data_IF_450702015489
#
_entry.id   IF_450702015489
#
_cell.length_a   1.000
_cell.length_b   1.000
_cell.length_c   1.000
_cell.angle_alpha   90.00
_cell.angle_beta   90.00
_cell.angle_gamma   90.00
#
_symmetry.space_group_name_H-M   'P 1'
#
loop_
_entity.id
_entity.type
_entity.pdbx_description
1 polymer ?
#
# COMPACT_ATOMS: atom_id res chain seq x y z
N UNK A 1 -11.45 0.20 13.67
CA UNK A 1 -12.52 0.93 13.28
C UNK A 1 -12.90 1.76 14.78
N UNK A 2 -13.56 1.10 15.74
CA UNK A 2 -14.02 1.30 16.57
C UNK A 2 -12.53 3.10 17.21
N UNK A 3 -11.82 2.64 17.84
CA UNK A 3 -10.98 3.69 17.99
C UNK A 3 -10.77 5.42 16.59
N UNK A 4 -11.31 4.75 16.09
CA UNK A 4 -11.34 6.20 15.15
C UNK A 4 -12.54 6.91 14.97
N UNK A 5 -13.39 5.75 15.03
CA UNK A 5 -14.99 6.47 15.10
C UNK A 5 -15.35 6.88 16.34
N UNK A 6 -14.82 6.40 17.69
CA UNK A 6 -14.90 7.11 18.96
C UNK A 6 -14.18 8.59 19.22
N UNK A 7 -13.04 8.89 17.77
CA UNK A 7 -12.26 10.05 18.09
C UNK A 7 -11.09 10.14 19.38
N UNK A 8 -10.72 8.42 19.62
CA UNK A 8 -9.52 8.60 20.70
C UNK A 8 -8.32 8.65 20.56
N UNK A 9 -7.92 8.54 18.79
CA UNK A 9 -6.81 8.69 18.52
C UNK A 9 -6.57 10.63 17.91
N UNK A 10 -7.87 11.13 18.10
CA UNK A 10 -7.79 12.87 17.73
C UNK A 10 -7.49 12.60 16.54
N UNK A 11 -7.30 13.83 15.54
CA UNK A 11 -6.69 13.80 14.30
C UNK A 11 -5.45 13.46 13.77
N UNK A 12 -5.76 12.33 12.99
CA UNK A 12 -4.83 11.33 12.37
C UNK A 12 -4.13 11.95 11.31
N UNK A 13 -2.58 12.04 11.78
CA UNK A 13 -1.96 12.83 10.57
C UNK A 13 -0.97 11.75 10.16
N UNK A 14 -0.69 9.93 10.57
CA UNK A 14 0.10 9.71 9.76
C UNK A 14 -0.24 8.02 9.64
N UNK A 15 -0.35 7.39 8.95
CA UNK A 15 -0.38 5.64 8.75
C UNK A 15 0.73 5.11 7.97
N UNK A 16 1.65 4.55 9.10
CA UNK A 16 2.95 3.65 8.43
C UNK A 16 2.04 2.84 7.95
N UNK A 17 2.55 1.73 6.79
CA UNK A 17 2.13 0.26 7.23
C UNK A 17 3.21 -0.34 5.77
N UNK A 18 4.03 -1.37 6.51
CA UNK A 18 5.07 -2.49 5.51
C UNK A 18 3.64 -3.64 5.08
N UNK A 19 3.70 -4.53 3.78
CA UNK A 19 3.21 -5.80 3.53
C UNK A 19 4.10 -6.20 2.61
N UNK A 20 5.46 -7.11 3.52
CA UNK A 20 6.13 -8.10 2.47
C UNK A 20 6.37 -9.60 2.98
N UNK A 21 6.28 -10.50 2.15
CA UNK A 21 6.60 -11.44 2.51
C UNK A 21 8.18 -12.11 1.42
N UNK A 22 8.85 -13.06 2.18
CA UNK A 22 9.48 -13.80 1.29
C UNK A 22 8.71 -14.83 0.17
N UNK A 23 9.63 -14.64 -1.44
CA UNK A 23 8.70 -15.41 -2.40
C UNK A 23 9.96 -16.14 -3.28
N UNK A 24 10.07 -17.12 -3.38
CA UNK A 24 10.80 -18.33 -4.12
C UNK A 24 10.55 -17.74 -5.95
N UNK A 25 11.62 -17.83 -6.95
CA UNK A 25 10.73 -17.11 -8.00
C UNK A 25 10.19 -17.43 -8.79
N UNK A 26 9.42 -18.89 -8.47
CA UNK A 26 8.55 -19.86 -9.29
C UNK A 26 7.24 -19.43 -8.62
N UNK A 27 7.36 -18.54 -7.88
CA UNK A 27 5.87 -18.23 -7.50
C UNK A 27 4.89 -17.31 -8.16
N UNK A 28 3.55 -17.85 -7.76
CA UNK A 28 2.34 -17.15 -8.86
C UNK A 28 2.30 -15.57 -8.51
N UNK A 29 3.33 -15.17 -7.32
CA UNK A 29 2.96 -13.50 -7.51
C UNK A 29 4.04 -12.83 -8.54
N UNK A 30 4.86 -13.49 -8.93
CA UNK A 30 5.57 -13.09 -9.98
C UNK A 30 5.42 -12.76 -11.27
N UNK A 31 3.96 -13.86 -11.92
CA UNK A 31 3.59 -14.11 -12.99
C UNK A 31 2.36 -13.27 -13.13
N UNK A 32 3.32 -12.35 -14.09
CA UNK A 32 2.35 -11.02 -15.04
C UNK A 32 1.09 -11.45 -14.95
N UNK A 33 0.99 -12.52 -16.33
CA UNK A 33 0.08 -13.12 -17.11
C UNK A 33 -1.18 -13.21 -16.16
N UNK A 34 -0.88 -13.71 -14.94
CA UNK A 34 -2.05 -13.71 -13.79
C UNK A 34 -2.24 -12.80 -13.02
N UNK A 35 -1.95 -11.45 -13.63
CA UNK A 35 -2.10 -10.20 -12.71
C UNK A 35 -0.72 -10.14 -11.42
N UNK A 36 0.16 -10.95 -11.08
CA UNK A 36 0.82 -11.08 -10.42
C UNK A 36 1.80 -9.71 -9.75
N UNK A 37 2.15 -9.47 -8.91
CA UNK A 37 3.03 -8.48 -8.42
C UNK A 37 3.14 -8.26 -6.89
N UNK A 38 3.71 -7.98 -5.81
CA UNK A 38 3.96 -7.48 -4.87
C UNK A 38 2.39 -6.62 -4.29
N UNK A 39 2.83 -5.82 -5.59
CA UNK A 39 1.35 -4.30 -5.25
C UNK A 39 0.30 -4.61 -5.68
N UNK A 40 -0.26 -5.61 -6.29
CA UNK A 40 -1.71 -6.65 -6.53
C UNK A 40 -2.04 -7.31 -5.35
N UNK A 41 -0.66 -8.05 -5.18
CA UNK A 41 -0.77 -8.90 -3.92
C UNK A 41 -1.30 -8.87 -2.70
N UNK A 42 -0.38 -7.33 -2.15
CA UNK A 42 0.17 -7.85 -0.91
C UNK A 42 -0.60 -6.12 -0.75
N UNK A 43 0.11 -5.08 -1.95
CA UNK A 43 -0.33 -3.71 -1.70
C UNK A 43 -1.74 -3.40 -1.69
N UNK A 44 -2.74 -4.16 -2.10
CA UNK A 44 -4.11 -3.73 -2.27
C UNK A 44 -4.86 -4.22 -0.69
N UNK A 45 -4.01 -4.44 -0.29
CA UNK A 45 -4.23 -4.41 2.05
C UNK A 45 -3.56 -3.32 2.04
N UNK A 46 -3.13 -2.82 1.92
CA UNK A 46 -2.24 -1.48 2.35
C UNK A 46 -2.96 -0.18 2.10
N UNK A 47 -3.17 -0.06 0.59
CA UNK A 47 -4.22 0.98 -0.28
C UNK A 47 -5.37 0.76 0.84
N UNK A 48 -6.32 -0.58 0.37
CA UNK A 48 -7.61 -0.66 1.40
C UNK A 48 -7.44 0.22 2.92
N UNK A 49 -6.43 -0.18 3.62
CA UNK A 49 -6.06 0.49 5.20
C UNK A 49 -6.06 1.78 5.08
N UNK A 50 -5.25 1.94 3.80
CA UNK A 50 -4.89 3.51 4.10
C UNK A 50 -6.23 4.15 3.64
N UNK A 51 -7.41 3.65 2.84
CA UNK A 51 -8.61 4.14 2.26
C UNK A 51 -9.38 4.14 3.55
N UNK A 52 -9.34 3.35 4.16
CA UNK A 52 -9.97 3.06 5.77
C UNK A 52 -10.12 4.05 6.59
N UNK A 53 -8.83 4.14 7.11
CA UNK A 53 -8.48 5.30 7.80
C UNK A 53 -8.35 6.28 7.71
N UNK A 54 -7.96 6.69 5.97
CA UNK A 54 -8.44 8.23 5.78
C UNK A 54 -9.80 8.80 4.94
N UNK A 55 -10.52 7.63 5.41
CA UNK A 55 -12.18 8.09 5.34
C UNK A 55 -12.40 8.00 3.58
N UNK A 56 -11.71 7.45 3.13
CA UNK A 56 -11.86 8.20 1.43
C UNK A 56 -10.39 7.75 0.49
N UNK A 57 -10.96 7.90 -0.65
CA UNK A 57 -9.47 7.84 -1.93
C UNK A 57 -8.81 9.12 -1.03
N UNK A 58 -7.37 9.41 -1.92
CA UNK A 58 -6.48 10.52 -1.62
C UNK A 58 -6.11 10.98 -2.03
N UNK A 59 -6.33 12.11 -2.44
CA UNK A 59 -5.79 13.47 -3.19
C UNK A 59 -4.90 13.37 -4.18
N UNK A 60 -3.87 13.19 -3.32
CA UNK A 60 -2.57 12.60 -4.30
C UNK A 60 -1.92 11.72 -3.77
N UNK A 61 -1.51 10.70 -4.97
CA UNK A 61 -0.26 9.72 -4.19
C UNK A 61 1.02 9.95 -5.69
N UNK A 62 2.40 9.75 -4.58
CA UNK A 62 3.69 9.56 -5.63
C UNK A 62 4.07 8.21 -4.80
N UNK A 63 4.42 7.18 -5.80
CA UNK A 63 5.01 6.01 -5.51
C UNK A 63 6.03 6.16 -6.38
N UNK A 64 6.79 4.78 -6.04
CA UNK A 64 8.24 4.02 -6.85
C UNK A 64 8.08 2.72 -6.92
N UNK A 65 8.56 2.03 -7.72
CA UNK A 65 8.60 0.48 -7.62
C UNK A 65 10.04 0.17 -8.26
N UNK A 66 10.40 -1.04 -7.66
CA UNK A 66 11.61 -1.54 -8.06
C UNK A 66 11.43 -2.73 -8.98
N UNK A 67 11.35 -3.00 -9.90
CA UNK A 67 11.13 -4.12 -11.03
C UNK A 67 11.88 -5.35 -9.88
N UNK A 68 11.56 -6.68 -9.97
CA UNK A 68 12.01 -7.90 -9.97
C UNK A 68 13.08 -7.87 -11.28
N UNK A 69 14.10 -8.99 -11.07
CA UNK A 69 15.18 -8.96 -12.22
C UNK A 69 14.40 -9.49 -13.27
N UNK A 70 13.60 -9.89 -13.54
CA UNK A 70 12.92 -10.62 -14.45
C UNK A 70 11.83 -9.39 -15.24
N UNK A 71 11.96 -8.44 -14.87
CA UNK A 71 11.41 -6.87 -15.52
C UNK A 71 10.08 -7.06 -15.84
N UNK A 72 8.79 -8.11 -15.24
CA UNK A 72 7.59 -8.27 -16.24
C UNK A 72 6.71 -7.37 -14.43
N UNK A 73 7.43 -7.26 -13.58
CA UNK A 73 6.32 -7.16 -11.96
C UNK A 73 7.36 -6.21 -11.30
N UNK A 74 6.80 -5.35 -10.79
CA UNK A 74 7.53 -4.82 -9.12
C UNK A 74 7.65 -5.73 -8.20
N UNK A 75 8.73 -5.62 -7.34
CA UNK A 75 8.98 -6.77 -6.43
C UNK A 75 9.06 -5.65 -5.43
N UNK A 76 9.07 -4.25 -5.14
CA UNK A 76 9.11 -3.63 -3.97
C UNK A 76 7.89 -2.04 -4.70
N UNK A 77 7.15 -1.67 -4.09
CA UNK A 77 6.63 -0.16 -4.08
C UNK A 77 6.50 0.43 -2.91
N UNK A 78 7.37 1.12 -3.25
CA UNK A 78 6.95 2.40 -2.26
C UNK A 78 5.78 3.86 -2.47
N UNK A 79 5.14 4.43 -1.43
CA UNK A 79 4.02 4.82 -1.65
C UNK A 79 3.71 6.34 -0.32
N UNK A 80 3.77 7.36 -1.21
CA UNK A 80 3.42 8.31 -0.34
C UNK A 80 2.05 8.88 -0.54
N UNK A 81 0.41 8.51 -0.34
CA UNK A 81 -0.46 8.96 -0.28
C UNK A 81 -0.33 10.45 0.33
N UNK A 82 -1.26 11.44 -0.15
CA UNK A 82 -2.19 12.36 1.00
C UNK A 82 -3.13 12.33 0.99
N UNK A 83 -3.97 12.47 1.99
CA UNK A 83 -5.39 12.15 1.77
C UNK A 83 -6.23 13.71 2.39
N UNK A 84 -7.59 13.54 2.46
CA UNK A 84 -8.24 15.02 2.81
C UNK A 84 -7.71 15.30 4.24
N UNK A 85 -7.60 16.86 4.52
CA UNK A 85 -7.27 17.30 5.67
C UNK A 85 -5.73 17.13 5.95
N UNK A 86 -4.63 16.85 5.16
CA UNK A 86 -3.60 16.74 5.28
C UNK A 86 -3.07 15.28 5.62
N UNK A 87 -3.55 14.63 6.16
CA UNK A 87 -3.04 13.06 6.12
C UNK A 87 -2.55 12.06 5.49
N UNK A 88 -1.70 11.59 6.27
CA UNK A 88 -0.63 10.82 5.33
C UNK A 88 -0.59 9.42 5.39
N UNK A 89 0.06 8.63 4.30
CA UNK A 89 -0.01 6.94 4.41
C UNK A 89 1.42 7.22 4.08
N UNK A 90 2.11 6.60 4.65
CA UNK A 90 3.55 5.95 3.94
C UNK A 90 3.43 4.22 3.65
N UNK A 91 3.26 3.74 2.66
CA UNK A 91 3.00 2.58 2.68
C UNK A 91 4.24 1.96 1.46
N UNK A 92 4.71 0.77 1.74
CA UNK A 92 5.88 -0.11 1.14
C UNK A 92 5.18 -1.29 1.34
N UNK A 93 5.23 -1.97 -0.03
CA UNK A 93 5.20 -3.90 -0.33
C UNK A 93 6.73 -4.16 -0.53
#
# INVERSE_FOLDING_TARGET
RQLLEDGVLGDVHTLIADHGEFFTPDHRIFNADLAGGPMLDLGSYLVALSVFVGGGAPDTIVARGQPVPAGRVNGQTSMLFTHQHGMHSVLNT
#
